data_IF_840074225759
#
_entry.id   IF_840074225759
#
_cell.length_a   1.000
_cell.length_b   1.000
_cell.length_c   1.000
_cell.angle_alpha   90.00
_cell.angle_beta   90.00
_cell.angle_gamma   90.00
#
_symmetry.space_group_name_H-M   'P 1'
#
loop_
_entity.id
_entity.type
_entity.pdbx_description
1 polymer ?
#
# COMPACT_ATOMS: atom_id res chain seq x y z
N UNK A 1 1.26 -35.97 15.75
CA UNK A 1 -0.05 -35.14 15.61
C UNK A 1 0.04 -34.67 13.83
N UNK A 2 -0.48 -35.00 12.89
CA UNK A 2 -1.10 -34.48 11.92
C UNK A 2 -0.88 -32.47 12.08
N UNK A 3 0.31 -32.11 11.73
CA UNK A 3 0.60 -30.62 11.97
C UNK A 3 -1.27 -29.96 10.98
N UNK A 4 -2.14 -29.63 11.69
CA UNK A 4 -3.46 -29.55 11.08
C UNK A 4 -2.95 -28.32 9.71
N UNK A 5 -3.30 -28.43 8.91
CA UNK A 5 -3.22 -27.28 7.46
C UNK A 5 -3.48 -26.53 7.96
N UNK A 6 -2.85 -25.23 7.54
CA UNK A 6 -2.96 -23.93 8.03
C UNK A 6 -4.22 -22.86 7.52
N UNK A 7 -4.33 -23.69 6.01
CA UNK A 7 -5.22 -23.14 5.34
C UNK A 7 -6.85 -23.86 5.56
N UNK A 8 -6.61 -25.08 5.90
CA UNK A 8 -7.99 -25.82 6.96
C UNK A 8 -8.43 -24.42 7.57
N UNK A 9 -7.83 -23.81 8.81
CA UNK A 9 -8.16 -23.37 9.79
C UNK A 9 -8.95 -21.93 9.15
N UNK A 10 -8.88 -21.44 7.88
CA UNK A 10 -9.08 -20.24 7.49
C UNK A 10 -10.70 -20.66 7.83
N UNK A 11 -11.07 -21.95 7.19
CA UNK A 11 -12.54 -22.43 6.71
C UNK A 11 -13.38 -22.68 8.23
N UNK A 12 -12.51 -23.32 9.49
CA UNK A 12 -12.88 -23.81 10.56
C UNK A 12 -13.17 -22.96 11.84
N UNK A 13 -11.92 -22.16 12.18
CA UNK A 13 -11.69 -21.15 13.14
C UNK A 13 -12.97 -20.47 13.34
N UNK A 14 -13.25 -20.05 14.10
CA UNK A 14 -13.90 -18.67 14.85
C UNK A 14 -13.54 -17.36 14.22
N UNK A 15 -14.46 -16.47 13.16
CA UNK A 15 -13.93 -15.82 12.62
C UNK A 15 -13.60 -13.89 13.49
N UNK A 16 -13.60 -14.24 14.38
CA UNK A 16 -12.73 -13.19 15.31
C UNK A 16 -12.02 -13.17 15.62
N UNK A 17 -11.48 -14.16 16.14
CA UNK A 17 -10.23 -14.70 16.23
C UNK A 17 -9.19 -14.91 15.37
N UNK A 18 -9.83 -15.22 14.54
CA UNK A 18 -8.90 -15.42 13.01
C UNK A 18 -8.69 -14.02 12.38
N UNK A 19 -9.65 -13.48 12.51
CA UNK A 19 -9.35 -12.24 11.70
C UNK A 19 -8.57 -10.99 12.62
N UNK A 20 -8.70 -11.47 14.16
CA UNK A 20 -7.57 -10.50 15.30
C UNK A 20 -5.54 -11.48 14.34
N UNK A 21 -5.82 -12.57 14.47
CA UNK A 21 -4.76 -13.32 13.86
C UNK A 21 -4.13 -12.77 12.56
N UNK A 22 -4.86 -12.51 11.81
CA UNK A 22 -4.59 -11.58 10.71
C UNK A 22 -4.37 -10.12 10.49
N UNK A 23 -5.27 -9.58 11.01
CA UNK A 23 -5.07 -8.17 11.28
C UNK A 23 -3.81 -7.71 11.71
N UNK A 24 -3.72 -7.65 13.35
CA UNK A 24 -2.76 -7.35 13.87
C UNK A 24 -1.33 -7.77 13.45
N UNK A 25 -0.64 -8.94 12.17
CA UNK A 25 0.08 -8.99 11.85
C UNK A 25 0.34 -7.82 10.73
N UNK A 26 -0.57 -7.64 10.00
CA UNK A 26 -0.74 -6.90 9.19
C UNK A 26 -0.87 -5.68 9.48
N UNK A 27 -0.78 -4.97 10.90
CA UNK A 27 -1.47 -3.25 11.18
C UNK A 27 0.36 -3.25 11.55
N UNK A 28 0.16 -4.02 12.18
CA UNK A 28 2.34 -4.13 12.44
C UNK A 28 3.05 -4.11 11.76
N UNK A 29 3.10 -4.74 10.42
CA UNK A 29 4.08 -4.49 9.57
C UNK A 29 4.10 -3.66 8.50
N UNK A 30 2.51 -2.42 8.65
CA UNK A 30 2.12 -1.12 8.21
C UNK A 30 3.24 -0.36 8.76
N UNK A 31 2.70 -0.83 10.06
CA UNK A 31 3.51 0.59 10.70
C UNK A 31 5.04 0.52 11.15
N UNK A 32 5.50 -0.92 11.14
CA UNK A 32 7.23 -1.33 10.98
C UNK A 32 7.47 -0.38 9.65
N UNK A 33 7.15 -0.35 8.56
CA UNK A 33 7.44 -0.18 6.92
C UNK A 33 7.33 1.25 7.27
N UNK A 34 6.44 1.62 7.81
CA UNK A 34 6.17 3.27 8.15
C UNK A 34 7.37 3.90 8.42
N UNK A 35 7.50 3.26 9.96
CA UNK A 35 8.64 3.62 10.98
C UNK A 35 10.25 3.69 10.36
N UNK A 36 10.22 2.29 9.30
CA UNK A 36 11.95 2.65 8.93
C UNK A 36 12.11 3.14 7.96
N UNK A 37 10.62 3.50 7.14
CA UNK A 37 11.05 4.71 6.25
C UNK A 37 11.23 6.27 6.52
N UNK A 38 10.77 6.77 8.10
CA UNK A 38 11.04 7.66 8.75
C UNK A 38 12.27 7.78 9.09
N UNK A 39 12.87 6.45 9.64
CA UNK A 39 14.33 6.68 10.23
C UNK A 39 15.46 6.34 8.85
N UNK A 40 15.15 5.74 8.17
CA UNK A 40 15.84 5.68 7.08
C UNK A 40 16.19 7.60 6.37
N UNK A 41 15.06 8.05 6.28
CA UNK A 41 15.34 9.71 5.94
C UNK A 41 15.94 10.75 7.09
N UNK A 42 15.81 10.10 8.22
CA UNK A 42 16.12 10.66 9.56
C UNK A 42 18.41 11.05 9.27
N UNK A 43 18.24 9.15 8.81
CA UNK A 43 19.69 9.12 8.98
C UNK A 43 20.56 9.76 7.87
N UNK A 44 19.52 10.02 6.48
CA UNK A 44 20.09 10.35 5.16
C UNK A 44 20.49 12.00 5.66
N UNK A 45 18.84 12.54 6.00
CA UNK A 45 18.91 14.08 5.98
C UNK A 45 20.12 14.56 7.30
N UNK A 46 20.97 13.74 8.44
CA UNK A 46 21.81 14.22 8.35
C UNK A 46 23.66 13.20 8.36
N UNK A 47 23.10 13.39 7.39
CA UNK A 47 25.21 13.23 6.70
C UNK A 47 25.21 14.52 6.51
N UNK A 48 27.04 14.35 7.07
CA UNK A 48 27.62 15.96 7.37
C UNK A 48 27.58 16.09 6.00
N UNK A 49 27.44 17.48 5.90
CA UNK A 49 27.40 18.86 5.14
C UNK A 49 26.58 18.96 4.04
N UNK A 50 25.98 18.00 3.67
CA UNK A 50 25.08 17.58 2.16
C UNK A 50 23.96 16.89 2.53
N UNK A 51 23.21 16.89 4.03
CA UNK A 51 21.84 15.91 4.47
C UNK A 51 21.27 17.08 3.88
N UNK A 52 20.78 17.86 3.77
CA UNK A 52 19.50 18.52 3.52
C UNK A 52 19.56 18.24 2.22
N UNK A 53 20.17 18.66 1.41
CA UNK A 53 20.16 18.39 -0.47
C UNK A 53 20.00 16.79 -1.03
N UNK A 54 20.99 16.13 0.28
CA UNK A 54 20.67 14.61 0.14
C UNK A 54 19.11 14.11 0.33
N UNK A 55 18.69 14.95 1.23
CA UNK A 55 17.07 14.09 1.98
C UNK A 55 16.26 14.81 0.78
N UNK A 56 16.74 15.97 0.27
CA UNK A 56 15.78 16.66 -0.81
C UNK A 56 15.94 16.09 -2.30
N UNK A 57 16.75 15.17 -2.60
CA UNK A 57 17.25 14.19 -3.71
C UNK A 57 16.35 13.16 -3.36
N UNK A 58 16.33 12.68 -2.26
CA UNK A 58 15.88 11.30 -1.90
C UNK A 58 14.11 12.00 -2.14
N UNK A 59 13.85 12.70 -1.49
CA UNK A 59 12.42 13.54 -1.54
C UNK A 59 11.91 13.17 -3.35
N UNK A 60 12.44 13.69 -4.06
CA UNK A 60 11.79 13.76 -5.58
C UNK A 60 12.10 12.40 -6.11
N UNK A 61 13.05 11.28 -5.86
CA UNK A 61 13.20 10.06 -5.94
C UNK A 61 11.97 8.89 -5.62
N UNK A 62 11.61 9.78 -4.44
CA UNK A 62 10.59 8.56 -3.46
C UNK A 62 9.17 8.36 -4.35
N UNK A 63 8.54 9.12 -4.91
CA UNK A 63 7.36 9.18 -5.09
C UNK A 63 8.10 8.11 -6.39
N UNK A 64 9.00 8.21 -7.05
CA UNK A 64 9.31 7.29 -8.64
C UNK A 64 9.20 5.52 -7.90
N UNK A 65 9.96 5.76 -6.76
CA UNK A 65 10.21 4.61 -6.00
C UNK A 65 9.00 3.90 -5.69
N UNK A 66 8.01 4.65 -5.16
CA UNK A 66 6.65 3.96 -5.14
C UNK A 66 5.74 3.41 -6.75
N UNK A 67 6.37 4.48 -6.99
CA UNK A 67 5.37 3.90 -8.68
C UNK A 67 5.97 2.81 -9.00
N UNK A 68 7.42 2.28 -8.94
CA UNK A 68 8.26 1.35 -9.51
C UNK A 68 7.50 -0.04 -8.40
N UNK A 69 8.02 0.30 -7.14
CA UNK A 69 7.05 -1.01 -6.01
C UNK A 69 5.71 -1.31 -6.53
N UNK A 70 4.58 -0.29 -6.67
CA UNK A 70 3.53 -0.86 -6.97
C UNK A 70 2.94 -1.55 -8.37
N UNK A 71 4.27 -1.75 -8.86
CA UNK A 71 3.84 -3.36 -10.32
C UNK A 71 3.94 -4.21 -9.49
N UNK A 72 4.94 -4.71 -8.34
CA UNK A 72 4.83 -5.57 -7.18
C UNK A 72 3.37 -5.95 -7.14
N UNK A 73 2.07 -5.21 -7.02
CA UNK A 73 1.06 -5.36 -6.40
C UNK A 73 -0.01 -6.28 -7.64
N UNK A 74 0.84 -5.87 -9.06
CA UNK A 74 -0.29 -6.63 -10.01
C UNK A 74 0.15 -8.27 -9.55
N UNK A 75 0.74 -8.65 -9.41
CA UNK A 75 0.87 -9.93 -9.16
C UNK A 75 1.19 -10.26 -7.56
N UNK A 76 1.01 -9.60 -7.01
CA UNK A 76 1.26 -10.35 -5.33
C UNK A 76 -0.08 -10.07 -5.23
N UNK A 77 -0.96 -8.64 -4.68
CA UNK A 77 -2.40 -8.41 -4.35
C UNK A 77 -3.13 -8.92 -5.45
N UNK A 78 -2.86 -9.27 -6.45
CA UNK A 78 -4.00 -9.70 -7.48
C UNK A 78 -3.85 -10.86 -7.56
N UNK A 79 -2.98 -11.71 -7.42
CA UNK A 79 -2.85 -13.03 -7.39
C UNK A 79 -3.11 -13.82 -5.85
N UNK A 80 -2.39 -13.09 -4.86
CA UNK A 80 -2.49 -14.40 -3.56
C UNK A 80 -4.57 -14.29 -3.12
N UNK A 81 -5.27 -13.56 -3.97
CA UNK A 81 -6.86 -13.66 -3.33
C UNK A 81 -6.97 -14.88 -4.41
N UNK A 82 -6.69 -14.69 -5.96
CA UNK A 82 -7.08 -16.02 -7.21
C UNK A 82 -6.42 -17.44 -6.65
N UNK A 83 -5.22 -17.18 -6.08
CA UNK A 83 -4.43 -18.25 -5.59
C UNK A 83 -5.29 -19.08 -4.02
N UNK A 84 -5.60 -18.16 -3.05
CA UNK A 84 -6.67 -18.40 -2.20
C UNK A 84 -7.71 -19.15 -2.41
N UNK A 85 -8.16 -18.78 -3.57
CA UNK A 85 -9.52 -19.43 -3.73
C UNK A 85 -9.23 -20.53 -4.35
N UNK A 86 -8.37 -20.82 -5.38
CA UNK A 86 -7.76 -22.46 -5.84
C UNK A 86 -7.45 -23.08 -4.67
N UNK A 87 -6.77 -22.49 -3.78
CA UNK A 87 -6.78 -23.48 -2.33
C UNK A 87 -7.96 -23.45 -1.94
N UNK A 88 -8.91 -22.83 -1.52
CA UNK A 88 -10.09 -22.97 -1.10
C UNK A 88 -11.08 -24.24 -1.64
N UNK A 89 -10.89 -23.95 -3.01
CA UNK A 89 -11.54 -25.60 -4.08
C UNK A 89 -10.79 -27.19 -3.80
N UNK A 90 -9.41 -26.64 -3.40
CA UNK A 90 -8.51 -28.09 -2.77
C UNK A 90 -7.82 -28.14 -4.28
N UNK A 91 -8.11 -26.97 -5.34
CA UNK A 91 -6.93 -26.73 -6.46
C UNK A 91 -5.91 -26.47 -6.12
N UNK A 92 -4.77 -26.98 -5.51
CA UNK A 92 -3.25 -26.74 -5.03
C UNK A 92 -2.40 -26.72 -6.25
N UNK A 93 -2.56 -27.31 -7.32
CA UNK A 93 -2.34 -27.17 -8.43
C UNK A 93 -2.05 -26.14 -9.36
N UNK A 94 -3.69 -25.49 -9.64
CA UNK A 94 -3.42 -23.83 -9.97
C UNK A 94 -3.31 -22.78 -9.03
N UNK A 95 -3.01 -22.98 -7.43
CA UNK A 95 -2.57 -21.83 -7.23
C UNK A 95 -0.82 -22.00 -6.88
N UNK A 96 -0.31 -23.18 -7.10
CA UNK A 96 1.17 -23.15 -7.88
C UNK A 96 1.32 -22.46 -8.86
N UNK A 97 0.90 -22.91 -9.81
CA UNK A 97 0.79 -22.23 -11.46
C UNK A 97 0.73 -20.84 -11.03
N UNK A 98 -0.49 -20.24 -10.52
CA UNK A 98 -0.52 -18.49 -10.29
C UNK A 98 0.79 -18.35 -9.56
N UNK A 99 1.08 -18.63 -8.29
CA UNK A 99 2.38 -18.08 -7.56
C UNK A 99 3.55 -18.56 -8.69
N UNK A 100 3.69 -19.44 -9.26
CA UNK A 100 5.01 -19.39 -10.49
C UNK A 100 5.18 -18.51 -11.46
N UNK A 101 3.43 -18.60 -11.85
CA UNK A 101 3.19 -17.40 -13.03
C UNK A 101 3.72 -16.16 -12.42
N UNK A 102 3.39 -15.69 -11.38
CA UNK A 102 3.83 -14.63 -11.03
C UNK A 102 5.41 -14.50 -10.07
N UNK A 103 5.95 -14.91 -10.02
CA UNK A 103 7.46 -14.98 -9.79
C UNK A 103 7.97 -14.45 -11.26
N UNK A 104 7.78 -15.15 -12.34
CA UNK A 104 8.23 -15.19 -13.58
C UNK A 104 8.09 -13.98 -14.02
N UNK A 105 6.77 -13.44 -13.92
CA UNK A 105 5.94 -11.83 -14.40
C UNK A 105 6.93 -10.59 -13.44
N UNK A 106 6.79 -11.03 -12.04
CA UNK A 106 8.23 -10.62 -10.87
C UNK A 106 9.13 -9.77 -11.60
N UNK A 107 10.15 -10.88 -11.79
CA UNK A 107 11.18 -11.36 -12.32
C UNK A 107 11.37 -10.36 -14.09
N UNK A 108 10.69 -11.05 -14.69
CA UNK A 108 10.90 -10.29 -16.13
C UNK A 108 10.33 -8.39 -16.12
N UNK A 109 9.23 -8.07 -15.25
CA UNK A 109 8.57 -6.74 -14.68
C UNK A 109 10.00 -5.59 -14.05
N UNK A 110 10.49 -6.47 -13.15
CA UNK A 110 11.36 -6.05 -12.55
C UNK A 110 13.11 -5.21 -13.55
N UNK A 111 13.27 -6.42 -14.53
CA UNK A 111 14.35 -6.27 -15.47
C UNK A 111 13.67 -5.00 -16.85
N UNK A 112 12.17 -4.97 -17.01
CA UNK A 112 11.93 -3.62 -17.85
C UNK A 112 12.13 -2.62 -16.60
N UNK A 113 11.47 -2.48 -16.10
CA UNK A 113 11.59 -1.46 -15.36
C UNK A 113 12.58 -0.76 -14.95
N UNK A 114 13.59 -1.35 -14.42
CA UNK A 114 15.49 -1.50 -14.24
C UNK A 114 15.63 -0.77 -15.76
N UNK A 115 15.68 -1.18 -16.75
CA UNK A 115 16.33 -0.66 -18.28
C UNK A 115 15.36 0.53 -18.50
N UNK A 116 14.18 0.74 -18.23
CA UNK A 116 13.44 1.43 -18.95
C UNK A 116 13.67 2.75 -17.94
N UNK A 117 13.96 2.92 -16.66
CA UNK A 117 14.00 3.80 -15.41
C UNK A 117 15.39 4.19 -15.42
N UNK A 118 16.49 3.63 -15.77
CA UNK A 118 17.84 4.04 -16.32
C UNK A 118 18.18 4.81 -17.45
N UNK A 119 17.35 4.30 -18.05
CA UNK A 119 17.03 5.01 -19.71
C UNK A 119 16.24 6.43 -19.31
N UNK A 120 15.62 6.76 -18.71
CA UNK A 120 14.70 7.68 -18.38
C UNK A 120 15.12 8.53 -16.93
N UNK A 121 16.28 7.89 -16.42
CA UNK A 121 16.44 8.26 -14.80
C UNK A 121 16.28 10.09 -15.00
N UNK A 122 17.82 10.81 -15.74
CA UNK A 122 17.19 12.17 -15.12
C UNK A 122 16.09 13.03 -15.66
N UNK A 123 15.84 12.45 -16.99
CA UNK A 123 14.54 13.24 -17.47
C UNK A 123 13.39 13.60 -16.52
N UNK A 124 13.19 11.64 -15.65
CA UNK A 124 11.98 11.51 -15.15
C UNK A 124 12.11 12.33 -13.81
N UNK A 125 13.75 12.03 -13.06
CA UNK A 125 13.86 13.28 -12.13
C UNK A 125 13.42 14.46 -11.72
N UNK A 126 14.44 15.37 -13.26
CA UNK A 126 13.83 16.85 -13.38
C UNK A 126 12.71 16.56 -13.44
N UNK A 127 11.18 15.67 -13.84
CA UNK A 127 10.14 16.38 -13.72
C UNK A 127 9.35 15.84 -12.42
N UNK A 128 9.79 15.04 -11.63
CA UNK A 128 9.68 15.25 -10.46
C UNK A 128 9.93 16.17 -9.53
N UNK A 129 10.85 17.15 -9.96
CA UNK A 129 11.06 18.35 -9.45
C UNK A 129 12.91 18.60 -9.15
N UNK A 130 13.89 17.62 -9.67
CA UNK A 130 14.71 17.61 -9.09
C UNK A 130 15.23 19.22 -9.53
N UNK A 131 16.25 19.80 -8.54
CA UNK A 131 17.30 20.89 -9.12
C UNK A 131 18.96 20.49 -9.53
N UNK A 132 19.35 21.38 -10.01
CA UNK A 132 20.60 21.45 -10.72
C UNK A 132 21.81 20.59 -9.35
N UNK A 133 21.10 21.42 -7.74
CA UNK A 133 21.97 20.82 -6.39
C UNK A 133 21.43 19.79 -6.30
N UNK A 134 20.46 19.18 -6.38
CA UNK A 134 19.51 18.02 -5.82
C UNK A 134 19.71 16.41 -7.22
N UNK A 135 19.80 16.78 -8.01
CA UNK A 135 19.85 15.89 -9.01
C UNK A 135 20.88 14.45 -8.84
N UNK A 136 22.59 15.30 -8.37
CA UNK A 136 23.39 14.22 -8.18
C UNK A 136 23.01 13.18 -7.70
N UNK A 137 22.34 14.14 -6.01
CA UNK A 137 22.20 12.70 -4.83
C UNK A 137 21.04 11.95 -5.25
N UNK A 138 19.86 12.81 -6.24
CA UNK A 138 18.49 11.99 -6.17
C UNK A 138 18.98 10.53 -7.69
N UNK A 139 20.38 10.60 -8.10
CA UNK A 139 20.84 9.53 -9.15
C UNK A 139 21.77 9.28 -8.84
N UNK A 140 22.28 9.48 -7.34
CA UNK A 140 23.58 8.50 -6.31
C UNK A 140 22.04 7.35 -6.23
N UNK A 141 21.33 7.79 -5.36
CA UNK A 141 20.77 6.96 -4.67
C UNK A 141 19.32 6.21 -5.55
N UNK A 142 18.96 6.20 -6.61
CA UNK A 142 17.75 5.90 -7.66
C UNK A 142 18.87 5.11 -8.80
N UNK A 143 19.70 5.09 -8.97
CA UNK A 143 20.52 4.46 -10.13
C UNK A 143 20.97 3.11 -9.14
N UNK A 144 21.18 3.18 -7.73
CA UNK A 144 21.52 1.59 -7.11
C UNK A 144 20.27 0.70 -6.75
N UNK A 145 19.14 1.72 -6.06
CA UNK A 145 17.82 1.20 -6.11
C UNK A 145 17.16 0.22 -7.13
N UNK A 146 17.87 1.01 -8.49
CA UNK A 146 17.07 0.38 -9.83
C UNK A 146 17.69 -1.16 -10.05
N UNK A 147 19.14 -1.32 -9.55
CA UNK A 147 19.66 -2.52 -9.30
C UNK A 147 19.01 -3.41 -8.49
N UNK A 148 18.74 -2.72 -7.87
CA UNK A 148 17.63 -3.67 -6.36
C UNK A 148 16.14 -4.27 -7.05
N UNK A 149 15.93 -3.69 -7.77
CA UNK A 149 14.49 -3.63 -8.40
C UNK A 149 13.85 -4.95 -8.17
N UNK A 150 15.12 -5.94 -8.61
CA UNK A 150 14.46 -7.71 -8.84
C UNK A 150 14.38 -8.31 -7.27
N UNK A 151 14.92 -7.74 -6.50
CA UNK A 151 14.92 -7.94 -4.77
C UNK A 151 13.23 -7.15 -4.34
N UNK A 152 13.20 -6.04 -4.85
CA UNK A 152 11.93 -5.31 -4.40
C UNK A 152 10.95 -5.83 -4.72
N UNK A 153 11.04 -6.17 -5.87
CA UNK A 153 9.75 -6.78 -6.60
C UNK A 153 9.30 -8.06 -6.40
N UNK A 154 10.26 -9.08 -5.61
CA UNK A 154 10.23 -10.14 -5.04
C UNK A 154 9.48 -10.47 -3.91
N UNK A 155 10.80 -9.49 -3.08
CA UNK A 155 9.99 -9.14 -1.33
C UNK A 155 8.81 -8.88 -1.33
N UNK A 156 8.39 -7.60 -1.81
CA UNK A 156 6.86 -7.22 -1.85
C UNK A 156 5.71 -8.03 -2.38
N UNK A 157 5.98 -8.77 -3.47
CA UNK A 157 5.28 -9.36 -4.61
C UNK A 157 4.75 -10.60 -3.45
N UNK A 158 5.85 -11.32 -3.53
CA UNK A 158 5.51 -12.91 -2.72
C UNK A 158 4.93 -13.26 -1.71
N UNK A 159 5.31 -12.09 -0.93
CA UNK A 159 4.95 -11.74 0.49
C UNK A 159 2.76 -12.44 0.64
N UNK A 160 2.64 -11.60 -0.44
CA UNK A 160 1.31 -11.73 -0.55
C UNK A 160 0.59 -13.34 -0.08
N UNK A 161 1.83 -14.09 -0.93
CA UNK A 161 1.39 -15.41 -1.31
C UNK A 161 1.36 -16.11 0.25
N UNK A 162 2.19 -15.78 1.09
CA UNK A 162 2.76 -16.52 2.10
C UNK A 162 1.32 -16.45 2.81
N UNK A 163 0.82 -14.98 3.07
CA UNK A 163 -0.57 -14.67 3.86
C UNK A 163 -1.41 -15.45 3.68
N UNK A 164 -1.40 -15.62 2.06
CA UNK A 164 -3.11 -16.12 1.47
C UNK A 164 -2.95 -17.75 1.86
N UNK A 165 -1.74 -18.75 2.48
CA UNK A 165 -1.93 -19.91 2.82
C UNK A 165 -1.93 -19.61 4.26
N UNK A 166 -2.31 -18.79 5.20
CA UNK A 166 -2.52 -18.77 6.29
C UNK A 166 -1.66 -18.32 7.60
N UNK A 167 -0.60 -17.83 6.67
CA UNK A 167 0.97 -17.77 7.25
C UNK A 167 0.98 -15.99 7.60
N UNK A 168 0.30 -15.48 8.56
CA UNK A 168 0.02 -13.96 8.22
C UNK A 168 1.54 -13.47 9.24
N UNK A 169 1.97 -14.21 10.25
CA UNK A 169 2.94 -13.85 10.98
C UNK A 169 4.24 -14.21 10.47
N UNK A 170 4.45 -15.10 9.47
CA UNK A 170 5.44 -15.33 8.70
C UNK A 170 5.60 -14.24 7.58
N UNK A 171 4.47 -14.15 6.66
CA UNK A 171 4.41 -12.39 6.23
C UNK A 171 4.87 -11.19 6.91
N UNK A 172 4.35 -11.09 7.84
CA UNK A 172 4.45 -9.86 8.59
C UNK A 172 6.62 -10.22 9.56
N UNK A 173 6.50 -11.25 9.45
CA UNK A 173 8.42 -11.65 10.02
C UNK A 173 9.80 -11.24 8.79
N UNK A 174 8.77 -11.08 7.35
CA UNK A 174 9.85 -11.00 6.42
C UNK A 174 9.86 -9.58 6.30
N UNK A 175 8.64 -8.47 6.58
CA UNK A 175 8.90 -7.03 6.67
C UNK A 175 9.93 -6.52 8.08
N UNK A 176 9.42 -7.19 8.76
CA UNK A 176 10.35 -6.85 10.12
C UNK A 176 12.00 -7.38 9.98
N UNK A 177 12.27 -8.29 9.52
CA UNK A 177 13.38 -8.90 8.46
C UNK A 177 14.06 -8.03 8.21
N UNK A 178 13.24 -7.16 7.56
CA UNK A 178 14.13 -6.35 6.34
C UNK A 178 14.35 -5.29 6.47
N UNK A 179 12.80 -4.62 7.76
CA UNK A 179 13.12 -3.05 8.34
C UNK A 179 14.41 -3.06 9.73
N UNK A 180 14.77 -4.17 10.25
CA UNK A 180 15.30 -4.06 11.11
C UNK A 180 17.34 -3.86 10.47
N UNK A 181 17.16 -5.14 9.40
CA UNK A 181 18.59 -4.86 8.71
C UNK A 181 18.70 -3.62 7.89
N UNK A 182 17.32 -3.04 7.43
CA UNK A 182 18.06 -1.91 6.65
C UNK A 182 18.24 -0.77 8.06
N UNK A 183 17.30 -0.40 9.34
CA UNK A 183 18.16 0.49 10.46
C UNK A 183 19.21 -0.24 10.69
N UNK A 184 19.79 -1.45 10.82
CA UNK A 184 21.17 -1.56 11.00
C UNK A 184 22.11 -1.13 9.97
N UNK A 185 22.19 -1.50 9.12
CA UNK A 185 23.01 -1.11 7.97
C UNK A 185 23.03 0.39 7.27
N UNK A 186 22.01 1.12 7.75
CA UNK A 186 21.75 2.56 6.73
C UNK A 186 23.00 3.19 7.79
N UNK A 187 23.32 3.54 9.16
CA UNK A 187 24.30 3.46 9.56
C UNK A 187 25.70 3.39 9.43
N UNK A 188 25.87 2.29 9.06
CA UNK A 188 27.06 1.58 8.45
C UNK A 188 27.56 1.83 7.24
N UNK A 189 26.54 1.79 6.15
CA UNK A 189 27.03 2.41 4.71
C UNK A 189 26.94 3.60 4.90
N UNK A 190 26.03 4.38 5.12
CA UNK A 190 26.27 5.74 5.03
C UNK A 190 27.08 6.65 5.64
N UNK A 191 27.46 6.46 6.85
CA UNK A 191 28.49 7.13 7.84
C UNK A 191 29.34 5.89 7.91
N UNK A 192 29.83 5.01 7.96
CA UNK A 192 30.79 4.33 8.50
C UNK A 192 31.75 3.59 7.46
N UNK A 193 31.25 3.44 6.27
CA UNK A 193 31.89 3.31 4.64
C UNK A 193 31.65 4.37 4.02
N UNK A 194 31.36 5.98 4.50
CA UNK A 194 31.19 6.96 3.77
C UNK A 194 30.51 7.05 2.64
N UNK A 195 29.37 6.18 2.22
CA UNK A 195 28.73 6.34 1.01
C UNK A 195 27.73 7.35 0.97
N UNK A 196 27.79 7.79 1.88
CA UNK A 196 26.43 9.19 1.46
C UNK A 196 24.53 8.53 1.48
N UNK A 197 24.55 8.98 0.19
CA UNK A 197 23.20 8.45 -0.20
C UNK A 197 22.94 7.18 -1.11
N UNK A 198 24.47 6.89 -1.42
CA UNK A 198 24.43 5.64 -2.46
C UNK A 198 24.61 4.45 -0.95
N UNK A 199 25.16 4.28 0.18
CA UNK A 199 24.87 4.04 1.54
C UNK A 199 23.65 3.75 1.58
N UNK A 200 22.82 4.38 1.58
CA UNK A 200 20.90 4.41 2.03
C UNK A 200 20.33 3.07 1.19
N UNK A 201 20.80 3.62 -0.01
CA UNK A 201 20.35 2.84 -1.48
C UNK A 201 21.12 1.18 -0.89
N UNK A 202 22.02 1.38 -0.72
CA UNK A 202 22.78 -0.16 -0.98
C UNK A 202 21.69 -0.66 0.50
N UNK A 203 21.70 -0.07 1.79
CA UNK A 203 20.83 -0.88 2.43
C UNK A 203 20.04 -1.18 2.57
N UNK A 204 19.21 -0.51 1.81
CA UNK A 204 17.55 -0.83 1.29
C UNK A 204 17.61 -1.89 0.14
N UNK A 205 18.43 -2.09 -0.43
CA UNK A 205 18.63 -3.19 -1.35
C UNK A 205 19.11 -4.39 -1.18
N UNK A 206 19.76 -3.96 0.19
CA UNK A 206 20.47 -5.54 0.75
C UNK A 206 19.37 -6.28 1.53
N UNK A 207 18.48 -5.25 2.41
CA UNK A 207 17.14 -5.56 3.31
C UNK A 207 16.38 -6.17 2.65
N UNK A 208 16.19 -6.18 1.30
CA UNK A 208 15.05 -6.24 0.81
C UNK A 208 15.67 -7.82 0.17
N UNK A 209 16.72 -7.84 -0.02
CA UNK A 209 17.35 -9.06 -0.95
C UNK A 209 17.14 -10.38 0.24
N UNK A 210 17.65 -9.98 1.40
CA UNK A 210 17.66 -10.84 2.56
C UNK A 210 16.14 -11.21 2.62
N UNK A 211 15.24 -10.06 2.42
CA UNK A 211 13.78 -10.53 2.60
C UNK A 211 13.13 -11.60 1.85
N UNK A 212 13.62 -11.35 0.38
CA UNK A 212 13.84 -12.25 -0.72
C UNK A 212 14.02 -13.88 -0.40
N UNK A 213 14.84 -14.00 -0.10
CA UNK A 213 15.65 -14.97 0.34
C UNK A 213 15.28 -15.71 0.98
N UNK A 214 14.44 -15.03 2.45
CA UNK A 214 13.65 -15.49 3.65
C UNK A 214 12.39 -15.96 3.00
N UNK A 215 11.78 -15.23 2.27
CA UNK A 215 10.51 -15.88 1.19
C UNK A 215 10.71 -16.88 0.23
N UNK A 216 11.72 -16.93 0.07
CA UNK A 216 11.92 -18.54 -1.02
C UNK A 216 12.36 -19.34 -0.15
N UNK A 217 13.22 -19.05 0.63
CA UNK A 217 13.68 -20.50 1.89
C UNK A 217 11.92 -20.38 2.53
N UNK A 218 11.15 -20.13 2.57
CA UNK A 218 9.95 -20.12 3.20
C UNK A 218 9.19 -21.63 2.27
N UNK A 219 9.20 -21.17 0.50
CA UNK A 219 8.54 -21.57 -0.20
C UNK A 219 9.11 -22.71 -0.63
N UNK A 220 10.48 -23.44 -0.22
CA UNK A 220 11.25 -24.07 -0.60
C UNK A 220 11.36 -24.98 1.00
N UNK A 221 10.57 -23.74 2.40
CA UNK A 221 10.27 -25.32 3.45
C UNK A 221 9.27 -26.30 3.09
N UNK A 222 9.45 -27.01 4.44
CA UNK A 222 8.56 -27.93 4.50
C UNK A 222 7.51 -28.06 5.27
N UNK A 223 6.98 -26.54 5.27
CA UNK A 223 5.94 -25.90 6.05
C UNK A 223 4.81 -25.16 4.71
N UNK A 224 5.73 -24.74 4.07
CA UNK A 224 4.53 -24.34 2.83
C UNK A 224 3.67 -25.20 2.13
N UNK A 225 2.37 -24.94 1.76
CA UNK A 225 1.28 -25.64 0.90
C UNK A 225 1.74 -25.37 -0.28
N UNK A 226 1.92 -24.13 -0.94
CA UNK A 226 2.37 -24.15 -1.73
C UNK A 226 3.96 -23.83 -2.85
N UNK A 227 4.17 -24.60 -3.05
CA UNK A 227 5.76 -24.85 -3.97
C UNK A 227 5.76 -24.60 -5.29
N UNK A 228 7.01 -24.09 -5.40
CA UNK A 228 7.72 -23.51 -6.50
C UNK A 228 7.91 -24.89 -7.33
N UNK A 229 7.09 -25.58 -8.31
CA UNK A 229 7.42 -26.25 -9.71
C UNK A 229 8.02 -25.92 -10.78
N UNK A 230 9.15 -26.36 -11.26
CA UNK A 230 9.68 -26.06 -12.37
C UNK A 230 8.86 -25.72 -13.24
N UNK A 231 8.14 -26.93 -13.21
CA UNK A 231 7.08 -26.68 -14.82
C UNK A 231 6.09 -25.77 -14.98
N UNK A 232 5.91 -25.18 -13.47
CA UNK A 232 5.08 -23.77 -13.49
C UNK A 232 5.76 -22.35 -13.31
N UNK A 233 7.43 -22.31 -13.31
CA UNK A 233 7.90 -21.62 -13.60
C UNK A 233 8.32 -20.51 -14.99
N UNK A 234 6.87 -20.28 -15.68
CA UNK A 234 6.48 -19.50 -16.85
C UNK A 234 5.25 -18.71 -17.25
N UNK A 235 5.40 -17.91 -18.06
CA UNK A 235 4.41 -17.15 -18.20
C UNK A 235 3.17 -18.11 -19.11
N UNK A 236 2.43 -18.01 -17.79
CA UNK A 236 1.03 -18.64 -18.72
C UNK A 236 0.51 -17.23 -18.53
N UNK A 237 -0.44 -17.23 -19.77
CA UNK A 237 -1.40 -16.03 -19.79
C UNK A 237 -2.62 -16.33 -18.86
N UNK A 238 -3.13 -17.88 -19.25
CA UNK A 238 -4.49 -18.15 -18.63
C UNK A 238 -4.55 -17.53 -17.32
N UNK A 239 -3.68 -18.06 -16.35
CA UNK A 239 -3.98 -17.68 -15.18
C UNK A 239 -3.28 -16.38 -14.92
N UNK A 240 -2.04 -15.38 -15.20
CA UNK A 240 -1.88 -14.26 -15.32
C UNK A 240 -2.37 -13.40 -15.60
N UNK A 241 -3.25 -13.21 -16.85
CA UNK A 241 -4.07 -12.01 -17.12
C UNK A 241 -5.14 -11.83 -16.25
N UNK A 242 -5.98 -12.68 -15.48
CA UNK A 242 -6.83 -12.40 -14.07
C UNK A 242 -5.84 -12.18 -13.46
N UNK A 243 -4.69 -12.55 -12.82
CA UNK A 243 -3.69 -11.95 -12.29
C UNK A 243 -3.26 -9.98 -12.35
N UNK A 244 -3.22 -10.04 -13.02
CA UNK A 244 -2.93 -8.70 -13.45
C UNK A 244 -4.33 -7.81 -13.31
N UNK A 245 -4.75 -8.21 -13.72
CA UNK A 245 -6.51 -7.49 -14.38
C UNK A 245 -7.27 -7.54 -12.95
N UNK A 246 -6.79 -8.00 -11.74
CA UNK A 246 -6.71 -7.98 -10.43
C UNK A 246 -6.21 -6.92 -10.12
N UNK A 247 -5.12 -7.31 -9.74
CA UNK A 247 -3.33 -6.18 -9.16
C UNK A 247 -3.56 -5.19 -9.90
N UNK A 248 -4.41 -4.80 -10.64
CA UNK A 248 -4.53 -2.93 -11.60
C UNK A 248 -5.33 -2.09 -10.33
N UNK A 249 -6.12 -2.83 -9.93
CA UNK A 249 -6.98 -2.13 -8.36
C UNK A 249 -6.45 -1.49 -7.61
N UNK A 250 -5.34 -2.35 -7.05
CA UNK A 250 -4.13 -2.26 -5.81
C UNK A 250 -2.98 -1.03 -6.39
N UNK A 251 -2.50 -1.66 -8.18
CA UNK A 251 -1.54 -0.75 -8.67
C UNK A 251 -2.44 0.93 -8.73
N UNK A 252 -3.15 1.07 -9.32
CA UNK A 252 -3.61 2.35 -9.68
C UNK A 252 -4.12 3.20 -7.84
N UNK A 253 -4.36 2.31 -7.26
CA UNK A 253 -4.76 3.18 -5.56
C UNK A 253 -3.17 3.61 -5.36
N UNK A 254 -2.22 3.00 -5.52
CA UNK A 254 -0.54 3.20 -5.19
C UNK A 254 -0.55 4.89 -5.89
N UNK A 255 -0.20 4.45 -7.00
CA UNK A 255 -0.22 5.60 -8.01
C UNK A 255 -0.71 6.53 -7.96
N UNK A 256 -2.20 6.48 -7.51
CA UNK A 256 -3.12 7.70 -7.15
C UNK A 256 -2.68 7.94 -5.91
N UNK A 257 -2.13 7.54 -4.81
CA UNK A 257 -1.87 7.89 -3.62
C UNK A 257 -0.07 8.78 -3.76
N UNK A 258 0.39 8.34 -5.01
CA UNK A 258 1.80 9.44 -5.25
C UNK A 258 1.24 10.84 -5.89
N UNK A 259 0.16 10.48 -6.72
CA UNK A 259 -0.34 12.01 -7.59
C UNK A 259 -0.86 13.22 -6.82
N UNK A 260 -2.05 12.13 -5.96
CA UNK A 260 -2.55 12.81 -5.20
C UNK A 260 -2.12 14.22 -4.61
N UNK A 261 -0.94 14.41 -3.67
CA UNK A 261 -0.60 14.91 -2.79
C UNK A 261 0.23 16.31 -3.57
N UNK A 262 1.16 15.64 -4.53
CA UNK A 262 1.55 16.78 -5.63
C UNK A 262 0.52 17.43 -6.01
N UNK A 263 -0.92 17.43 -6.58
CA UNK A 263 -1.72 17.82 -6.67
C UNK A 263 -2.11 18.79 -6.22
N UNK A 264 -3.01 18.22 -5.09
CA UNK A 264 -3.35 19.17 -3.68
C UNK A 264 -1.93 20.20 -3.16
N UNK A 265 -0.57 19.85 -3.18
CA UNK A 265 0.28 20.88 -2.64
C UNK A 265 0.61 22.00 -3.73
N UNK A 266 0.62 21.64 -4.72
CA UNK A 266 0.41 22.45 -6.09
C UNK A 266 -0.46 23.67 -6.20
N UNK A 267 -1.65 22.86 -5.79
CA UNK A 267 -3.29 23.66 -5.56
C UNK A 267 -3.02 25.26 -4.54
N UNK A 268 -2.56 24.05 -3.53
CA UNK A 268 -2.61 25.15 -1.90
C UNK A 268 -1.47 26.16 -2.44
N UNK A 269 -0.15 25.75 -2.99
CA UNK A 269 0.53 26.99 -3.33
C UNK A 269 -0.07 27.84 -4.36
N UNK A 270 -0.59 27.35 -5.02
CA UNK A 270 -1.22 28.48 -6.33
C UNK A 270 -2.00 29.34 -5.47
N UNK A 271 -3.08 28.62 -4.92
CA UNK A 271 -4.32 29.50 -3.87
C UNK A 271 -4.08 30.02 -2.98
N UNK A 272 -2.74 29.39 -1.95
CA UNK A 272 -2.77 29.87 -0.69
C UNK A 272 -1.37 30.71 -0.77
N UNK A 273 -0.62 30.04 -0.12
CA UNK A 273 0.66 29.78 0.24
C UNK A 273 1.51 28.84 1.49
N UNK A 274 2.68 29.18 1.21
CA UNK A 274 3.47 28.20 2.07
C UNK A 274 3.25 27.38 3.05
N UNK A 275 2.45 28.35 4.06
CA UNK A 275 1.58 28.14 5.54
C UNK A 275 0.44 26.60 5.04
N UNK A 276 -0.22 26.94 3.70
CA UNK A 276 -1.59 25.87 3.35
C UNK A 276 -0.52 24.81 3.11
N UNK A 277 0.20 25.01 2.61
CA UNK A 277 1.20 23.61 1.75
C UNK A 277 1.58 22.67 3.24
N UNK A 278 2.39 23.64 4.60
CA UNK A 278 2.09 22.89 5.72
C UNK A 278 1.25 22.70 6.02
N UNK A 279 0.10 23.02 6.12
CA UNK A 279 -1.11 22.71 6.62
C UNK A 279 -1.60 21.07 5.88
N UNK A 280 -1.41 20.70 4.95
CA UNK A 280 -1.75 19.90 4.12
C UNK A 280 -0.52 18.49 4.25
N UNK A 281 0.95 19.17 4.73
CA UNK A 281 1.70 18.18 4.97
C UNK A 281 1.02 17.77 6.13
N UNK A 282 0.45 17.97 7.31
CA UNK A 282 0.43 17.71 8.82
C UNK A 282 -1.39 16.92 8.53
N UNK A 283 -2.01 17.26 7.44
CA UNK A 283 -3.43 16.99 7.38
C UNK A 283 -2.80 15.56 6.79
N UNK A 284 -1.45 15.20 5.36
CA UNK A 284 -1.77 13.99 5.16
C UNK A 284 -0.90 13.37 6.07
N UNK A 285 -0.01 13.54 6.82
CA UNK A 285 0.66 12.80 8.18
C UNK A 285 -0.42 12.50 9.06
N UNK A 286 -1.71 13.25 9.29
CA UNK A 286 -2.53 12.68 10.49
C UNK A 286 -3.50 11.75 9.65
N UNK A 287 -4.00 11.94 8.72
CA UNK A 287 -4.40 10.84 7.26
C UNK A 287 -4.03 9.25 7.11
N UNK A 288 -2.41 9.83 7.54
CA UNK A 288 -1.63 8.36 6.91
C UNK A 288 -1.83 7.28 8.14
N UNK A 289 -1.70 7.91 9.45
CA UNK A 289 -1.69 7.17 10.59
C UNK A 289 -2.92 6.58 10.85
N UNK A 290 -3.74 7.78 10.78
CA UNK A 290 -5.52 6.71 10.50
C UNK A 290 -6.40 5.89 9.86
N UNK A 291 -5.14 6.02 8.42
CA UNK A 291 -6.11 5.03 7.48
C UNK A 291 -5.15 3.32 7.77
N UNK A 292 -4.10 3.33 8.59
CA UNK A 292 -3.08 2.33 8.91
C UNK A 292 -3.96 0.78 9.44
N UNK A 293 -4.36 1.55 10.48
CA UNK A 293 -5.44 0.52 11.09
C UNK A 293 -6.55 -0.16 10.23
N UNK A 294 -7.01 0.68 9.85
CA UNK A 294 -8.54 0.19 9.06
C UNK A 294 -8.12 -0.81 7.70
N UNK A 295 -6.92 -0.02 7.03
CA UNK A 295 -6.90 -0.94 5.84
C UNK A 295 -5.99 -2.07 6.11
N UNK A 296 -5.33 -2.08 7.18
CA UNK A 296 -4.11 -3.33 8.21
C UNK A 296 -5.64 -4.10 8.03
N UNK A 297 -6.83 -4.25 8.94
CA UNK A 297 -7.41 -4.97 9.27
C UNK A 297 -8.35 -5.51 7.53
N UNK A 298 -8.65 -4.50 6.81
CA UNK A 298 -9.25 -5.08 5.40
C UNK A 298 -8.55 -6.04 4.70
N UNK A 299 -7.24 -5.59 4.59
CA UNK A 299 -6.24 -6.57 3.98
C UNK A 299 -6.18 -8.04 5.02
N UNK A 300 -5.74 -7.79 5.80
CA UNK A 300 -5.81 -9.17 6.90
C UNK A 300 -7.31 -9.92 6.46
N UNK A 301 -8.31 -9.49 6.44
CA UNK A 301 -9.16 -10.43 5.98
C UNK A 301 -9.82 -10.96 4.53
N UNK A 302 -8.76 -10.47 3.69
CA UNK A 302 -8.51 -11.00 2.33
C UNK A 302 -8.51 -12.46 2.33
N UNK A 303 -7.04 -13.17 2.83
CA UNK A 303 -7.09 -14.69 2.54
C UNK A 303 -8.45 -15.25 3.66
N UNK A 304 -8.89 -14.91 4.63
CA UNK A 304 -10.43 -15.17 5.01
C UNK A 304 -11.61 -15.42 4.14
N UNK A 305 -11.56 -14.47 3.12
CA UNK A 305 -12.79 -14.39 2.62
C UNK A 305 -12.60 -15.39 1.21
N UNK A 306 -11.41 -14.90 0.31
CA UNK A 306 -10.66 -15.42 -0.49
C UNK A 306 -10.81 -17.35 -0.66
N UNK A 307 -10.25 -17.84 0.50
CA UNK A 307 -10.23 -19.31 0.99
C UNK A 307 -11.67 -19.70 0.77
N UNK A 308 -12.95 -19.26 1.69
CA UNK A 308 -13.83 -19.71 2.23
C UNK A 308 -15.16 -19.60 0.67
N UNK A 309 -14.55 -18.48 -0.06
CA UNK A 309 -15.16 -18.07 -1.00
C UNK A 309 -15.24 -19.54 -2.21
N UNK A 310 -14.09 -19.58 -2.23
CA UNK A 310 -13.46 -21.28 -2.79
C UNK A 310 -13.76 -22.36 -2.60
N UNK A 311 -13.98 -22.23 -0.91
CA UNK A 311 -14.44 -23.28 -0.09
C UNK A 311 -15.99 -23.78 -0.18
N UNK A 312 -16.63 -22.77 -0.86
CA UNK A 312 -17.97 -22.78 -1.10
C UNK A 312 -18.82 -22.29 0.21
N UNK A 313 -17.99 -21.70 1.17
CA UNK A 313 -18.97 -21.10 2.41
C UNK A 313 -18.98 -19.71 2.25
N UNK A 314 -20.61 -19.18 1.47
CA UNK A 314 -20.51 -17.67 1.24
C UNK A 314 -21.39 -17.02 2.24
N UNK A 315 -21.79 -17.71 3.61
CA UNK A 315 -21.92 -17.42 5.16
C UNK A 315 -20.49 -17.13 6.14
N UNK A 316 -19.56 -17.40 5.54
CA UNK A 316 -18.58 -17.25 6.44
C UNK A 316 -17.73 -15.76 5.33
N UNK A 317 -18.36 -15.85 4.30
CA UNK A 317 -17.12 -14.29 3.50
C UNK A 317 -18.45 -13.51 3.96
N UNK A 318 -20.04 -13.48 4.23
CA UNK A 318 -20.83 -12.39 4.72
C UNK A 318 -20.32 -12.03 5.89
N UNK A 319 -20.38 -13.19 6.81
CA UNK A 319 -20.04 -12.84 8.88
C UNK A 319 -18.61 -11.67 8.25
N UNK A 320 -17.77 -12.48 7.77
CA UNK A 320 -16.21 -11.48 7.55
C UNK A 320 -16.42 -10.52 7.01
N UNK A 321 -17.18 -10.11 6.26
CA UNK A 321 -17.47 -9.00 5.32
C UNK A 321 -18.06 -7.90 6.66
N UNK A 322 -18.99 -8.36 6.92
CA UNK A 322 -20.22 -7.14 8.41
C UNK A 322 -18.90 -6.57 9.35
N UNK A 323 -17.82 -8.32 9.62
CA UNK A 323 -16.88 -7.80 10.95
C UNK A 323 -16.18 -6.71 10.79
N UNK A 324 -15.54 -6.76 9.01
CA UNK A 324 -14.74 -5.71 8.63
C UNK A 324 -15.66 -4.45 8.12
N UNK A 325 -16.61 -4.44 7.95
CA UNK A 325 -16.98 -3.36 7.61
C UNK A 325 -17.55 -2.04 9.11
N UNK A 326 -17.92 -3.37 9.85
CA UNK A 326 -18.54 -2.71 11.07
C UNK A 326 -17.58 -1.74 12.14
N UNK A 327 -15.99 -2.87 12.21
CA UNK A 327 -14.64 -2.22 12.17
C UNK A 327 -13.82 -1.42 12.29
N UNK A 328 -13.86 -1.01 10.71
CA UNK A 328 -13.17 -0.36 9.94
C UNK A 328 -14.02 0.92 9.68
N UNK A 329 -15.37 0.87 9.35
CA UNK A 329 -16.41 2.15 10.00
C UNK A 329 -16.39 2.53 11.39
N UNK A 330 -16.42 1.96 11.97
CA UNK A 330 -16.64 2.32 13.58
C UNK A 330 -15.02 3.09 14.45
N UNK A 331 -13.58 2.52 13.67
CA UNK A 331 -12.65 2.73 14.07
C UNK A 331 -12.72 4.03 12.98
N UNK A 332 -12.96 4.07 12.02
CA UNK A 332 -12.57 5.70 10.71
C UNK A 332 -13.39 6.47 11.51
N UNK A 333 -14.96 6.11 12.03
CA UNK A 333 -15.76 7.12 12.35
C UNK A 333 -15.38 7.85 13.95
N UNK A 334 -14.92 6.83 15.06
CA UNK A 334 -14.17 7.21 15.92
C UNK A 334 -12.78 8.22 15.99
N UNK A 335 -12.38 7.88 14.85
CA UNK A 335 -11.10 8.69 14.58
C UNK A 335 -11.11 10.06 13.83
N UNK A 336 -12.07 9.95 13.10
CA UNK A 336 -12.62 11.31 12.68
C UNK A 336 -12.87 12.05 13.84
N UNK A 337 -13.96 11.84 14.61
CA UNK A 337 -14.84 12.43 15.52
C UNK A 337 -13.35 13.30 16.44
N UNK A 338 -12.68 12.29 16.86
CA UNK A 338 -11.90 12.69 18.09
C UNK A 338 -10.80 13.64 17.20
N UNK A 339 -10.32 13.56 16.05
CA UNK A 339 -9.83 14.75 15.34
C UNK A 339 -10.75 15.97 14.88
N UNK A 340 -11.69 16.13 15.07
CA UNK A 340 -12.87 17.27 14.69
C UNK A 340 -12.98 17.75 15.96
N UNK A 341 -13.58 17.19 17.21
CA UNK A 341 -13.51 17.75 18.38
C UNK A 341 -12.32 18.17 19.10
N UNK A 342 -10.79 17.37 18.45
CA UNK A 342 -9.61 17.87 19.73
C UNK A 342 -8.48 18.28 18.17
N UNK A 343 -8.83 18.92 17.17
CA UNK A 343 -7.77 19.33 16.33
C UNK A 343 -6.57 19.67 16.39
N UNK A 344 -6.31 20.50 17.62
CA UNK A 344 -4.75 21.22 18.15
C UNK A 344 -4.06 20.16 18.88
N UNK A 345 -4.68 19.02 19.66
CA UNK A 345 -4.06 17.51 19.65
C UNK A 345 -3.45 17.00 19.01
N UNK A 346 -4.18 16.63 17.44
CA UNK A 346 -3.26 16.29 16.33
C UNK A 346 -2.37 17.08 15.56
N UNK A 347 -2.72 18.34 15.91
CA UNK A 347 -1.84 19.32 14.91
C UNK A 347 -0.39 19.46 15.57
N UNK A 348 -0.31 19.40 17.12
CA UNK A 348 0.81 20.05 18.02
C UNK A 348 1.88 18.72 18.02
N UNK A 349 1.59 17.31 17.88
CA UNK A 349 3.23 16.98 17.46
C UNK A 349 3.70 17.06 16.62
N UNK A 350 3.34 17.78 14.87
CA UNK A 350 3.79 17.90 13.64
C UNK A 350 4.63 20.16 13.81
N UNK A 351 3.82 20.66 14.77
CA UNK A 351 4.45 22.16 14.38
C UNK A 351 4.17 22.76 16.10
N UNK A 352 4.69 23.75 16.40
CA UNK A 352 4.84 24.73 17.28
C UNK A 352 4.18 26.22 16.96
N UNK A 353 4.37 26.13 15.22
CA UNK A 353 4.19 27.42 15.01
C UNK A 353 2.74 28.01 14.89
N UNK A 354 2.16 28.67 16.47
CA UNK A 354 0.61 29.33 16.46
C UNK A 354 0.01 29.56 15.14
N UNK A 355 0.60 30.44 13.96
CA UNK A 355 0.16 30.96 12.97
C UNK A 355 -0.14 29.47 11.94
N UNK A 356 0.65 28.53 11.85
CA UNK A 356 0.17 27.10 11.00
C UNK A 356 -0.74 26.50 11.94
N UNK A 357 -0.81 26.30 13.31
CA UNK A 357 -2.02 25.51 14.34
C UNK A 357 -3.22 26.74 13.91
N UNK A 358 -3.48 27.86 13.44
CA UNK A 358 -4.45 28.97 13.75
C UNK A 358 -5.62 28.22 12.22
N UNK A 359 -4.23 28.33 10.76
CA UNK A 359 -4.85 28.04 9.80
C UNK A 359 -5.41 26.26 9.60
N UNK A 360 -4.55 25.74 10.61
CA UNK A 360 -4.69 24.21 10.23
C UNK A 360 -5.96 23.48 10.54
N UNK A 361 -6.87 24.25 11.82
CA UNK A 361 -7.62 23.92 12.61
C UNK A 361 -8.97 23.77 12.02
N UNK A 362 -9.27 25.16 11.17
CA UNK A 362 -10.88 25.07 10.22
C UNK A 362 -10.29 24.01 8.84
N UNK A 363 -8.94 24.09 8.47
CA UNK A 363 -8.92 23.15 7.24
C UNK A 363 -9.18 21.82 7.54
N UNK A 364 -8.72 21.26 9.15
CA UNK A 364 -9.02 19.96 9.45
C UNK A 364 -10.25 19.75 9.96
N UNK A 365 -11.19 20.43 9.88
CA UNK A 365 -13.01 19.84 10.31
C UNK A 365 -13.43 20.24 8.92
N UNK A 366 -13.00 20.49 7.74
CA UNK A 366 -13.46 20.80 6.36
C UNK A 366 -13.18 19.03 6.28
N UNK A 367 -11.21 18.90 5.59
CA UNK A 367 -11.09 18.11 5.30
C UNK A 367 -11.55 16.39 5.71
N UNK A 368 -11.46 16.57 6.74
CA UNK A 368 -11.44 15.18 8.19
C UNK A 368 -13.10 14.51 7.85
N UNK A 369 -13.93 15.87 7.30
CA UNK A 369 -15.72 15.42 7.67
C UNK A 369 -16.27 14.57 6.73
N UNK A 370 -15.07 13.99 6.02
CA UNK A 370 -15.61 12.64 4.93
C UNK A 370 -15.16 11.26 5.49
N UNK A 371 -14.14 11.69 6.29
CA UNK A 371 -13.42 10.61 6.54
C UNK A 371 -13.90 9.26 6.96
N UNK A 372 -15.08 9.50 8.33
CA UNK A 372 -15.58 8.39 8.76
C UNK A 372 -15.85 7.44 7.56
N UNK A 373 -16.22 7.59 6.22
CA UNK A 373 -17.07 6.79 5.29
C UNK A 373 -16.09 5.66 4.81
N UNK A 374 -14.59 6.36 4.54
CA UNK A 374 -13.25 5.92 3.78
C UNK A 374 -13.16 4.07 4.70
N UNK A 375 -13.48 4.16 5.95
CA UNK A 375 -13.64 2.69 6.44
C UNK A 375 -14.89 1.46 5.32
N UNK A 376 -15.74 2.25 4.57
CA UNK A 376 -16.76 1.47 4.09
C UNK A 376 -16.09 1.32 2.87
N UNK A 377 -14.96 2.53 2.16
CA UNK A 377 -14.69 2.28 0.75
C UNK A 377 -13.77 0.83 1.03
N UNK A 378 -12.78 0.70 2.13
CA UNK A 378 -12.22 -0.50 2.21
C UNK A 378 -12.74 -1.17 2.64
N UNK A 379 -13.25 -1.88 3.47
CA UNK A 379 -14.56 -2.63 3.34
C UNK A 379 -14.83 -3.47 1.62
N UNK A 380 -15.16 -3.27 1.44
CA UNK A 380 -15.69 -2.60 0.19
C UNK A 380 -15.09 -3.42 -1.27
N UNK A 381 -13.90 -2.70 -1.21
CA UNK A 381 -13.22 -2.54 -2.09
C UNK A 381 -11.98 -4.00 -1.49
N UNK A 382 -11.62 -4.36 -0.79
CA UNK A 382 -10.72 -5.37 -0.14
C UNK A 382 -12.02 -6.37 -0.52
N UNK A 383 -12.99 -6.82 -0.34
CA UNK A 383 -14.40 -7.88 -0.29
C UNK A 383 -14.01 -7.71 -2.08
N UNK A 384 -14.18 -7.20 -2.75
CA UNK A 384 -14.44 -7.07 -4.28
C UNK A 384 -12.75 -7.91 -4.55
N UNK A 385 -11.76 -7.69 -4.53
CA UNK A 385 -10.36 -8.11 -4.24
C UNK A 385 -10.73 -9.83 -3.59
N UNK A 386 -11.04 -10.14 -2.75
CA UNK A 386 -10.99 -11.22 -2.03
C UNK A 386 -11.46 -12.11 -3.34
N UNK A 387 -12.93 -12.03 -3.50
CA UNK A 387 -13.93 -12.27 -4.40
C UNK A 387 -13.63 -12.75 -5.88
N UNK A 388 -12.43 -12.20 -5.92
CA UNK A 388 -12.07 -12.19 -7.65
C UNK A 388 -12.69 -11.33 -8.80
N UNK A 389 -13.69 -10.15 -8.19
CA UNK A 389 -14.37 -9.31 -9.01
C UNK A 389 -13.47 -8.30 -9.24
N UNK A 390 -12.43 -8.68 -10.58
CA UNK A 390 -11.69 -7.52 -11.00
C UNK A 390 -12.46 -6.33 -11.33
N UNK A 391 -13.87 -6.01 -12.39
CA UNK A 391 -13.98 -5.02 -12.55
C UNK A 391 -14.43 -4.40 -11.88
N UNK A 392 -15.19 -4.87 -10.28
CA UNK A 392 -15.90 -4.00 -9.07
C UNK A 392 -14.41 -3.30 -8.88
N UNK A 393 -13.47 -4.06 -8.31
CA UNK A 393 -12.65 -3.72 -7.28
C UNK A 393 -11.84 -2.37 -8.12
N UNK A 394 -11.44 -2.48 -10.01
CA UNK A 394 -11.16 -1.58 -10.47
C UNK A 394 -11.79 -0.23 -10.28
N UNK A 395 -13.27 -0.55 -10.32
CA UNK A 395 -13.78 0.41 -10.91
C UNK A 395 -14.23 1.13 -9.03
N UNK A 396 -14.13 0.50 -7.79
CA UNK A 396 -14.12 1.04 -6.70
C UNK A 396 -12.74 1.75 -6.59
N UNK A 397 -11.46 1.63 -7.28
CA UNK A 397 -10.35 2.02 -6.43
C UNK A 397 -10.01 3.44 -7.73
N UNK A 398 -10.72 3.67 -8.68
CA UNK A 398 -10.75 4.67 -9.57
C UNK A 398 -11.61 5.79 -9.25
N UNK A 399 -12.92 5.07 -8.53
CA UNK A 399 -14.15 6.18 -8.35
C UNK A 399 -13.53 7.10 -7.82
N UNK A 400 -13.00 7.14 -6.39
CA UNK A 400 -13.20 7.99 -5.50
C UNK A 400 -11.76 9.00 -6.10
N UNK A 401 -10.48 8.83 -6.15
CA UNK A 401 -9.28 9.72 -6.50
C UNK A 401 -9.25 10.10 -7.75
N UNK A 402 -9.48 9.18 -8.83
CA UNK A 402 -9.31 9.44 -10.33
C UNK A 402 -10.60 10.14 -11.08
N UNK A 403 -12.40 9.73 -10.94
CA UNK A 403 -13.60 10.04 -11.52
C UNK A 403 -13.69 10.97 -10.66
N UNK A 404 -13.35 11.61 -9.05
CA UNK A 404 -14.49 12.68 -8.45
C UNK A 404 -13.42 12.87 -7.68
N UNK A 405 -12.66 12.81 -7.21
CA UNK A 405 -11.13 13.83 -5.85
C UNK A 405 -10.53 15.02 -7.35
N UNK A 406 -9.70 14.05 -7.90
CA UNK A 406 -8.69 14.53 -8.88
C UNK A 406 -9.70 15.99 -9.90
N UNK A 407 -10.86 15.38 -10.77
CA UNK A 407 -11.37 16.44 -10.98
C UNK A 407 -12.26 17.79 -9.85
N UNK A 408 -12.80 17.31 -8.76
CA UNK A 408 -12.87 18.60 -8.17
C UNK A 408 -11.24 19.34 -7.99
N UNK A 409 -10.31 18.82 -7.59
CA UNK A 409 -9.28 19.64 -7.34
C UNK A 409 -8.96 20.70 -8.01
N UNK A 410 -9.74 20.28 -9.48
CA UNK A 410 -9.33 21.50 -10.25
C UNK A 410 -10.36 22.42 -10.29
N UNK A 411 -11.50 21.85 -10.17
CA UNK A 411 -13.28 22.46 -10.33
C UNK A 411 -13.16 23.45 -9.31
N UNK A 412 -13.22 23.38 -8.21
CA UNK A 412 -13.40 23.85 -6.79
C UNK A 412 -12.87 25.24 -6.70
N UNK A 413 -11.22 25.04 -6.75
CA UNK A 413 -10.65 26.14 -6.72
C UNK A 413 -11.10 27.12 -7.26
N UNK A 414 -11.44 27.43 -8.74
CA UNK A 414 -11.70 27.78 -9.92
C UNK A 414 -13.44 28.81 -9.71
N UNK A 415 -13.63 27.79 -8.92
CA UNK A 415 -15.28 28.15 -8.63
C UNK A 415 -15.20 29.43 -7.33
N UNK A 416 -14.22 30.46 -7.48
CA UNK A 416 -13.91 30.66 -5.98
C UNK A 416 -13.79 30.11 -5.03
N UNK A 417 -13.81 29.15 -4.90
CA UNK A 417 -13.59 28.17 -2.82
C UNK A 417 -11.53 28.33 -3.26
N UNK A 418 -10.89 28.46 -3.75
CA UNK A 418 -9.68 28.48 -3.10
C UNK A 418 -8.92 27.53 -2.76
N UNK A 419 -8.29 27.65 -1.60
CA UNK A 419 -7.86 27.05 -0.77
C UNK A 419 -9.07 25.62 -0.16
N UNK A 420 -9.87 26.18 0.03
CA UNK A 420 -10.70 25.67 0.96
C UNK A 420 -11.55 24.56 -0.37
N UNK A 421 -11.73 24.82 -1.58
CA UNK A 421 -12.07 24.28 -2.76
C UNK A 421 -11.37 22.77 -2.77
N UNK A 422 -9.71 22.07 -2.64
CA UNK A 422 -8.95 21.32 -2.37
C UNK A 422 -9.96 20.59 -1.43
N UNK A 423 -9.69 21.00 0.02
CA UNK A 423 -9.87 20.69 1.04
C UNK A 423 -11.45 20.12 0.60
N UNK A 424 -12.32 20.97 0.24
CA UNK A 424 -13.80 20.37 0.00
C UNK A 424 -14.04 19.37 -0.88
N UNK A 425 -13.06 19.03 -1.97
CA UNK A 425 -12.73 18.04 -3.07
C UNK A 425 -12.33 16.62 -2.07
N UNK A 426 -11.52 17.04 -1.06
CA UNK A 426 -11.32 15.63 -0.59
C UNK A 426 -12.29 14.80 0.48
N UNK A 427 -13.01 15.76 1.10
CA UNK A 427 -14.16 15.58 1.66
C UNK A 427 -15.48 14.79 0.76
N UNK A 428 -15.59 15.65 -0.48
CA UNK A 428 -16.69 15.08 -1.17
C UNK A 428 -16.31 13.82 -1.63
N UNK A 429 -15.56 13.82 -2.37
CA UNK A 429 -14.21 12.53 -2.63
C UNK A 429 -14.97 11.42 -1.67
N UNK A 430 -14.40 11.36 -0.23
CA UNK A 430 -14.72 10.52 0.34
C UNK A 430 -16.43 9.88 0.74
N UNK A 431 -16.76 11.24 1.00
CA UNK A 431 -18.51 10.80 1.25
C UNK A 431 -18.80 10.10 -0.16
N UNK A 432 -19.08 10.93 -1.17
CA UNK A 432 -19.41 10.24 -2.80
C UNK A 432 -18.95 9.42 -3.41
N UNK A 433 -17.13 8.78 -2.83
CA UNK A 433 -16.78 7.45 -3.69
C UNK A 433 -17.23 6.44 -2.52
N UNK A 434 -17.19 6.96 -1.30
CA UNK A 434 -17.58 5.90 -0.41
C UNK A 434 -19.05 5.23 -0.43
N UNK A 435 -20.25 6.22 -0.61
CA UNK A 435 -21.56 6.05 -1.28
C UNK A 435 -21.85 5.23 -2.65
N UNK A 436 -20.56 5.52 -3.50
CA UNK A 436 -20.98 4.94 -5.34
C UNK A 436 -20.50 3.43 -4.84
N UNK A 437 -19.54 3.57 -4.40
CA UNK A 437 -18.78 1.92 -4.20
C UNK A 437 -19.98 1.10 -3.13
N UNK A 438 -19.88 1.35 -2.10
CA UNK A 438 -20.91 0.89 -1.22
C UNK A 438 -22.65 0.24 -1.81
N UNK A 439 -23.17 1.23 -2.65
CA UNK A 439 -24.40 1.21 -3.69
C UNK A 439 -23.93 0.10 -4.76
N UNK A 440 -22.58 0.39 -5.67
CA UNK A 440 -22.26 -0.94 -6.41
C UNK A 440 -22.46 -2.25 -5.32
N UNK A 441 -21.84 -2.36 -4.26
CA UNK A 441 -21.60 -3.44 -3.95
C UNK A 441 -22.80 -3.71 -3.44
N UNK A 442 -23.65 -3.15 -2.35
CA UNK A 442 -25.21 -4.01 -2.09
C UNK A 442 -25.59 -4.53 -3.24
N UNK A 443 -25.99 -3.93 -4.93
CA UNK A 443 -26.40 -4.33 -5.69
C UNK A 443 -25.92 -5.76 -5.96
N UNK A 444 -24.76 -5.35 -5.91
CA UNK A 444 -23.90 -6.74 -6.81
C UNK A 444 -23.84 -8.19 -5.70
N UNK A 445 -24.06 -7.83 -4.61
CA UNK A 445 -23.26 -8.77 -2.81
C UNK A 445 -23.98 -10.38 -2.91
N UNK A 446 -25.65 -10.32 -3.43
CA UNK A 446 -26.22 -11.44 -3.37
C UNK A 446 -25.46 -12.36 -4.81
N UNK A 447 -25.34 -12.03 -5.53
CA UNK A 447 -24.87 -11.87 -7.24
C UNK A 447 -23.55 -12.97 -6.85
N UNK A 448 -22.78 -12.10 -6.28
CA UNK A 448 -20.86 -12.32 -5.86
C UNK A 448 -20.80 -13.30 -4.91
N UNK A 449 -21.73 -13.62 -4.19
CA UNK A 449 -21.89 -14.91 -3.06
C UNK A 449 -22.40 -16.02 -4.02
N UNK A 450 -22.72 -15.82 -5.02
CA UNK A 450 -23.40 -17.55 -5.58
C UNK A 450 -22.40 -17.94 -6.36
N UNK A 451 -21.59 -19.01 -5.73
CA UNK A 451 -20.54 -19.76 -6.61
C UNK A 451 -20.03 -19.55 -7.83
N UNK A 452 -18.96 -19.32 -7.59
CA UNK A 452 -18.12 -18.97 -9.34
C UNK A 452 -18.47 -20.05 -9.88
#
# INVERSE_FOLDING_TARGET
MAHADPSSELATKPLGRLLLRFAIPSIFAQIVNLLYNIVDRIFVGRIPEIGPLALAGLGVAFPIILIISSFSFLAGMGGAPLASIAMGRGDNAKAERILGSACVFLLAMSVVLTVLCFWAMRPMLLMFGASEQTIGYAVDYFSLYLLGTPAVQLSLGLNYYISCQGFAKTSMMTVLIGAALNIILDPIFIYGLDMGCKGAALATICSQAVSAVWIFAFFFGKRTILHFRRQYLRLDLKDLVPVILLGLSPFFVQVTDCIVPLVMNAGMQQYGNDYYVGTMTVMFSIEQLLRLPADGLCQGAVPIMSYNYGAGKPERVKKTFFLILAFSFGFTTIASWLILLFPKTFIMPFTDSQRLIEITIPAIRIYFGGMMFIGVLYACQRTFMALGRTKLSLLGAMMRKLVILLPLCFILPRLGYGTDGLLYAECIADVLGSAIVFAIFIWNFKSMLKTP
#
